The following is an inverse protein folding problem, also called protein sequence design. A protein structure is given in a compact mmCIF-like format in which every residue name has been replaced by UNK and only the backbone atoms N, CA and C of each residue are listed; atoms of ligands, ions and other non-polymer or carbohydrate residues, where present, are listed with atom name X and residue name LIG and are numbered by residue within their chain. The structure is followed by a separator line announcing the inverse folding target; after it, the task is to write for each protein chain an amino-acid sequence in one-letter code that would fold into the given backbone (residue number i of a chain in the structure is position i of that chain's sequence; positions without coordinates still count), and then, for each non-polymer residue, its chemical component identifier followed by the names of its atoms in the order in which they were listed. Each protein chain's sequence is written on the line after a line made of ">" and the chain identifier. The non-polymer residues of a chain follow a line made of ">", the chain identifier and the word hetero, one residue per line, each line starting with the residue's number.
data_IF_023666622546
#
_entry.id   IF_023666622546
#
_cell.length_a   1.000
_cell.length_b   1.000
_cell.length_c   1.000
_cell.angle_alpha   90.00
_cell.angle_beta   90.00
_cell.angle_gamma   90.00
#
_symmetry.space_group_name_H-M   'P 1'
#
loop_
_entity.id
_entity.type
_entity.pdbx_description
1 polymer ?
#
# COMPACT_ATOMS: atom_id res chain seq x y z
N UNK A 1 3.69 -4.34 15.46
CA UNK A 1 3.10 -3.08 15.57
C UNK A 1 3.63 -2.80 17.33
N UNK A 2 3.28 -3.39 18.38
CA UNK A 2 3.12 -3.02 19.84
C UNK A 2 5.00 -2.52 19.70
N UNK A 3 6.02 -2.93 19.84
CA UNK A 3 7.31 -2.64 19.90
C UNK A 3 7.50 -1.70 18.96
N UNK A 4 6.73 -1.20 17.50
CA UNK A 4 7.13 0.13 16.95
C UNK A 4 6.54 1.22 17.51
N UNK A 5 5.48 0.87 17.94
CA UNK A 5 5.30 1.92 19.17
C UNK A 5 5.48 2.69 20.18
N UNK A 6 6.07 2.06 21.17
CA UNK A 6 6.92 1.52 21.47
C UNK A 6 8.45 2.26 21.51
N UNK A 7 8.88 1.95 20.45
CA UNK A 7 10.06 2.68 20.21
C UNK A 7 9.93 4.17 19.57
N UNK A 8 8.74 4.05 18.65
CA UNK A 8 8.82 5.58 18.22
C UNK A 8 8.42 6.21 18.95
N UNK A 9 7.61 6.38 20.49
CA UNK A 9 7.07 7.11 21.38
C UNK A 9 8.64 7.52 22.32
N UNK A 10 9.38 6.42 22.30
CA UNK A 10 10.86 6.56 23.33
C UNK A 10 11.55 7.66 22.96
N UNK A 11 11.94 7.25 21.59
CA UNK A 11 13.00 8.07 20.47
C UNK A 11 12.65 9.44 19.66
N UNK A 12 11.10 9.79 19.76
CA UNK A 12 10.89 10.88 18.95
C UNK A 12 9.80 12.00 20.68
N UNK A 13 9.94 11.36 21.07
CA UNK A 13 8.99 11.91 22.27
C UNK A 13 9.56 11.74 23.81
N UNK A 14 10.84 10.77 24.20
CA UNK A 14 11.04 10.84 25.28
C UNK A 14 10.48 10.25 26.07
N UNK A 15 8.90 9.44 25.81
CA UNK A 15 8.41 8.70 26.46
C UNK A 15 7.76 7.58 26.51
N UNK A 16 7.91 6.82 27.55
CA UNK A 16 8.21 5.23 27.79
C UNK A 16 6.34 4.90 27.87
N UNK A 17 5.83 4.33 26.81
CA UNK A 17 4.29 3.52 26.77
C UNK A 17 4.46 2.66 27.92
N UNK A 18 3.88 2.55 29.06
CA UNK A 18 3.56 1.08 29.65
C UNK A 18 2.37 0.63 28.55
N UNK A 19 2.76 -1.30 29.31
CA UNK A 19 1.82 -2.40 28.63
C UNK A 19 0.71 -1.71 29.15
N UNK A 20 -0.01 -1.66 30.04
CA UNK A 20 -1.45 -1.32 30.24
C UNK A 20 -2.06 -0.17 29.36
N UNK A 21 -1.38 0.71 28.54
CA UNK A 21 -1.69 1.41 27.57
C UNK A 21 -1.99 0.77 26.63
N UNK A 22 -1.57 -0.54 25.86
CA UNK A 22 -2.10 -1.13 24.79
C UNK A 22 -2.63 -2.68 25.15
N UNK A 23 -3.62 -2.49 24.54
CA UNK A 23 -4.17 -3.95 24.35
C UNK A 23 -4.13 -4.50 23.01
N UNK A 24 -3.32 -5.85 23.26
CA UNK A 24 -3.62 -6.08 21.63
C UNK A 24 -4.91 -7.57 21.22
N UNK A 25 -5.32 -6.56 20.11
CA UNK A 25 -6.40 -7.95 19.92
C UNK A 25 -5.82 -8.85 18.38
N UNK A 26 -5.51 -9.98 18.33
CA UNK A 26 -4.82 -10.85 17.54
C UNK A 26 -6.38 -11.57 17.07
N UNK A 27 -6.35 -11.18 15.46
CA UNK A 27 -7.89 -11.25 14.83
C UNK A 27 -6.91 -12.87 13.88
N UNK A 28 -7.54 -13.78 13.92
CA UNK A 28 -7.18 -14.97 13.14
C UNK A 28 -8.25 -15.47 12.54
N UNK A 29 -8.32 -16.10 11.17
CA UNK A 29 -9.19 -16.63 10.26
C UNK A 29 -9.05 -16.62 8.93
N UNK A 30 -9.20 -18.15 8.82
CA UNK A 30 -9.46 -18.24 7.18
C UNK A 30 -10.50 -18.58 6.18
N UNK A 31 -10.60 -18.82 4.88
CA UNK A 31 -11.57 -18.67 4.19
C UNK A 31 -11.76 -17.55 3.33
N UNK A 32 -12.85 -17.67 2.53
CA UNK A 32 -13.15 -15.73 1.32
C UNK A 32 -13.11 -14.91 2.73
N UNK A 33 -12.99 -14.00 1.84
CA UNK A 33 -12.71 -12.34 2.28
C UNK A 33 -14.36 -12.72 3.22
N UNK A 34 -15.57 -12.51 2.91
CA UNK A 34 -16.52 -12.49 3.56
C UNK A 34 -16.74 -13.00 4.82
N UNK A 35 -16.36 -14.52 4.57
CA UNK A 35 -16.86 -15.54 6.04
C UNK A 35 -15.85 -15.59 6.97
N UNK A 36 -14.03 -14.91 6.78
CA UNK A 36 -13.42 -14.03 7.53
C UNK A 36 -13.66 -13.23 8.09
N UNK A 37 -14.29 -12.20 7.53
CA UNK A 37 -14.69 -10.92 7.80
C UNK A 37 -16.06 -11.06 9.09
N UNK A 38 -17.37 -11.61 8.63
CA UNK A 38 -18.11 -12.53 9.47
C UNK A 38 -17.93 -13.14 10.65
N UNK A 39 -16.93 -14.18 10.97
CA UNK A 39 -15.72 -14.51 11.72
C UNK A 39 -14.97 -13.46 12.74
N UNK A 40 -14.41 -13.25 12.19
CA UNK A 40 -13.27 -12.00 12.62
C UNK A 40 -14.53 -11.38 13.52
N UNK A 41 -15.72 -10.43 12.81
CA UNK A 41 -16.14 -9.53 13.67
C UNK A 41 -16.90 -10.37 14.81
N UNK A 42 -17.80 -11.60 14.75
CA UNK A 42 -18.34 -12.53 15.27
C UNK A 42 -17.08 -13.00 16.60
N UNK A 43 -15.91 -13.01 16.65
CA UNK A 43 -14.79 -13.40 17.50
C UNK A 43 -14.52 -11.80 18.17
N UNK A 44 -14.33 -10.68 17.34
CA UNK A 44 -14.46 -9.79 18.40
C UNK A 44 -15.34 -8.97 19.20
N UNK A 45 -16.82 -8.85 18.58
CA UNK A 45 -17.66 -8.73 19.77
C UNK A 45 -18.12 -9.54 21.24
N UNK A 46 -17.85 -11.02 20.70
CA UNK A 46 -18.12 -12.01 21.79
C UNK A 46 -16.82 -11.69 23.03
N UNK A 47 -15.96 -11.21 22.98
CA UNK A 47 -14.84 -10.94 23.47
C UNK A 47 -15.22 -9.79 23.81
N UNK A 48 -15.44 -9.48 25.46
CA UNK A 48 -15.60 -8.21 26.03
C UNK A 48 -14.87 -7.69 25.96
N UNK A 49 -13.77 -8.14 26.44
CA UNK A 49 -12.75 -7.34 26.90
C UNK A 49 -11.62 -6.45 25.46
N UNK A 50 -11.74 -7.31 24.73
CA UNK A 50 -11.62 -6.83 22.76
C UNK A 50 -12.91 -5.66 22.31
N UNK A 51 -13.75 -6.04 22.15
CA UNK A 51 -14.66 -4.85 22.11
C UNK A 51 -14.58 -3.61 23.36
N UNK A 52 -14.70 -3.81 24.32
CA UNK A 52 -14.25 -2.82 25.24
C UNK A 52 -13.19 -2.23 24.81
N UNK A 53 -11.54 -2.80 24.52
CA UNK A 53 -10.47 -1.74 24.38
C UNK A 53 -10.74 -1.00 22.82
N UNK A 54 -11.65 -2.02 21.90
CA UNK A 54 -11.79 -0.96 20.73
C UNK A 54 -13.13 -0.35 20.76
N UNK A 55 -13.72 0.30 21.92
CA UNK A 55 -14.59 1.07 21.82
C UNK A 55 -14.35 2.17 22.90
N UNK A 56 -12.90 2.38 23.36
CA UNK A 56 -12.54 2.96 24.60
C UNK A 56 -11.42 3.10 24.34
N UNK A 57 -10.42 2.55 23.26
CA UNK A 57 -8.95 3.71 22.83
C UNK A 57 -9.26 4.70 22.20
N UNK A 58 -8.17 5.65 22.88
CA UNK A 58 -7.87 6.84 21.32
C UNK A 58 -7.46 6.60 20.42
N UNK A 59 -6.61 5.38 20.09
CA UNK A 59 -5.78 5.40 18.80
C UNK A 59 -6.09 3.90 18.88
N UNK A 60 -6.48 3.41 17.40
CA UNK A 60 -6.48 2.46 16.56
C UNK A 60 -5.36 1.64 15.51
N UNK A 61 -4.26 1.06 15.92
CA UNK A 61 -3.19 0.66 14.89
C UNK A 61 -3.78 -0.36 14.56
N UNK A 62 -4.36 -0.79 13.48
CA UNK A 62 -4.47 -1.77 12.73
C UNK A 62 -4.08 -2.73 11.84
N UNK A 63 -3.33 -3.68 11.79
CA UNK A 63 -2.18 -3.97 11.00
C UNK A 63 -2.58 -5.26 9.96
N UNK A 64 -2.49 -5.28 8.50
CA UNK A 64 -2.46 -6.48 8.13
C UNK A 64 -1.69 -7.02 6.79
N UNK A 65 -1.79 -7.95 6.70
CA UNK A 65 -0.91 -8.96 5.47
C UNK A 65 -2.05 -9.67 4.25
N UNK A 66 -1.05 -9.05 3.04
CA UNK A 66 -2.18 -10.24 1.73
C UNK A 66 -3.44 -10.22 1.72
N UNK A 67 -4.17 -11.11 1.79
CA UNK A 67 -5.81 -11.49 1.63
C UNK A 67 -6.22 -10.68 2.91
N UNK A 68 -5.33 -10.77 4.06
CA UNK A 68 -5.92 -10.11 5.32
C UNK A 68 -6.34 -8.50 5.29
N UNK A 69 -5.78 -7.87 3.79
CA UNK A 69 -5.91 -6.71 3.48
C UNK A 69 -7.50 -6.37 3.24
N UNK A 70 -7.92 -6.77 2.32
CA UNK A 70 -9.61 -6.57 1.89
C UNK A 70 -10.76 -7.23 3.14
N UNK A 71 -10.33 -8.54 3.82
CA UNK A 71 -10.84 -8.69 4.70
C UNK A 71 -10.60 -7.02 6.24
N UNK A 72 -9.59 -6.61 6.39
CA UNK A 72 -9.44 -5.64 7.56
C UNK A 72 -10.47 -4.81 6.82
N UNK A 73 -10.00 -3.98 5.78
CA UNK A 73 -11.15 -2.84 5.24
C UNK A 73 -12.01 -3.01 5.33
N UNK A 74 -12.79 -4.04 5.17
CA UNK A 74 -14.57 -4.08 5.28
C UNK A 74 -14.77 -4.67 6.60
N UNK A 75 -13.80 -5.39 7.64
CA UNK A 75 -14.30 -5.48 9.32
C UNK A 75 -13.93 -4.41 9.63
N UNK A 76 -13.17 -3.22 9.39
CA UNK A 76 -12.87 -2.05 9.65
C UNK A 76 -14.06 -1.03 9.13
N UNK A 77 -14.42 -1.09 8.14
CA UNK A 77 -15.88 -0.28 7.38
C UNK A 77 -17.26 -0.99 8.03
N UNK A 78 -17.31 -2.46 8.76
CA UNK A 78 -18.41 -2.83 9.69
C UNK A 78 -18.42 -2.07 11.44
N UNK A 79 -17.00 -2.06 11.67
CA UNK A 79 -17.00 -1.69 12.95
C UNK A 79 -17.36 -0.39 12.87
N UNK A 80 -17.02 0.93 12.41
CA UNK A 80 -17.64 1.72 12.00
C UNK A 80 -18.90 2.02 11.49
N UNK A 81 -19.56 1.38 10.78
CA UNK A 81 -20.62 1.77 10.51
C UNK A 81 -21.58 0.91 11.60
N UNK A 82 -21.14 0.23 12.35
CA UNK A 82 -22.52 -0.49 13.82
C UNK A 82 -21.75 -0.01 14.89
N UNK A 83 -20.92 1.75 14.79
CA UNK A 83 -20.76 2.54 15.86
C UNK A 83 -19.71 1.73 17.27
N UNK A 84 -18.90 0.77 16.56
CA UNK A 84 -18.23 0.18 17.36
C UNK A 84 -16.87 0.84 17.43
N UNK A 85 -16.43 1.67 16.43
CA UNK A 85 -15.48 2.69 16.49
C UNK A 85 -15.87 4.10 15.98
N UNK A 86 -15.77 5.23 16.64
CA UNK A 86 -15.85 6.46 15.98
C UNK A 86 -15.24 7.89 15.83
N UNK A 87 -14.31 7.62 14.68
CA UNK A 87 -13.31 8.49 14.21
C UNK A 87 -13.65 10.06 14.48
N UNK A 88 -14.82 10.31 14.98
CA UNK A 88 -14.55 11.79 15.91
C UNK A 88 -13.85 11.61 17.27
N UNK A 89 -13.62 10.64 18.19
CA UNK A 89 -13.18 10.29 18.92
C UNK A 89 -11.47 9.87 19.14
N UNK A 90 -11.26 9.25 18.06
CA UNK A 90 -10.42 7.86 18.23
C UNK A 90 -10.19 7.88 16.60
N UNK A 91 -8.26 7.85 16.70
CA UNK A 91 -7.43 8.07 15.57
C UNK A 91 -7.57 6.65 15.20
N UNK A 92 -7.51 6.37 13.91
CA UNK A 92 -6.99 4.96 13.19
C UNK A 92 -6.17 4.93 12.05
N UNK A 93 -5.38 3.88 12.13
CA UNK A 93 -4.67 3.87 11.33
C UNK A 93 -4.35 2.45 10.91
N UNK A 94 -4.68 1.93 9.92
CA UNK A 94 -4.52 0.75 8.71
C UNK A 94 -2.87 0.61 7.98
N UNK A 95 -2.09 -0.24 8.88
CA UNK A 95 -1.22 -0.99 8.06
C UNK A 95 -1.65 -2.12 6.86
N UNK A 96 -1.35 -1.95 5.60
CA UNK A 96 -1.77 -2.88 4.41
C UNK A 96 -0.18 -3.56 4.08
N UNK A 97 0.48 -4.51 4.72
CA UNK A 97 1.35 -5.42 3.65
C UNK A 97 1.72 -5.79 2.65
N UNK A 98 1.81 -6.02 1.70
CA UNK A 98 1.60 -6.74 0.44
C UNK A 98 0.07 -7.16 -0.08
N UNK A 99 -0.73 -6.29 0.01
CA UNK A 99 -2.31 -5.82 0.59
C UNK A 99 -2.22 -6.64 -1.36
N UNK A 100 -3.94 -7.43 -1.50
CA UNK A 100 -4.35 -7.84 -2.35
C UNK A 100 -5.17 -6.99 -2.80
N UNK A 101 -5.32 -5.97 -3.28
CA UNK A 101 -6.83 -4.95 -4.07
C UNK A 101 -7.03 -4.81 -5.46
N UNK A 102 -5.99 -5.61 -6.36
CA UNK A 102 -5.91 -5.86 -7.33
C UNK A 102 -5.54 -7.27 -7.91
N UNK A 103 -5.63 -8.34 -7.34
CA UNK A 103 -5.38 -9.37 -7.69
C UNK A 103 -3.76 -9.61 -7.16
N UNK A 104 -3.52 -11.18 -7.29
CA UNK A 104 -2.16 -11.36 -7.17
C UNK A 104 -1.83 -11.37 -8.91
N UNK A 105 -0.37 -11.95 -8.69
CA UNK A 105 0.11 -11.77 -10.35
C UNK A 105 -0.80 -13.13 -11.48
N UNK A 106 -0.92 -12.42 -12.43
CA UNK A 106 -2.07 -13.50 -13.15
C UNK A 106 -1.29 -14.64 -13.64
N UNK A 107 -0.23 -15.02 -13.95
CA UNK A 107 0.79 -16.09 -14.12
C UNK A 107 0.31 -16.76 -12.78
N UNK A 108 0.00 -16.74 -11.73
CA UNK A 108 0.28 -17.53 -10.55
C UNK A 108 -1.58 -18.21 -10.65
N UNK A 109 -2.80 -18.07 -11.62
CA UNK A 109 -4.29 -18.24 -11.79
C UNK A 109 -3.55 -19.85 -12.21
N UNK A 110 -2.91 -20.32 -12.73
CA UNK A 110 -2.58 -21.02 -13.68
C UNK A 110 -1.74 -22.44 -13.27
N UNK A 111 -0.74 -21.80 -11.94
CA UNK A 111 0.42 -22.77 -11.33
C UNK A 111 0.15 -23.56 -10.55
N UNK A 112 0.47 -25.13 -10.34
CA UNK A 112 0.59 -26.05 -9.78
C UNK A 112 0.31 -25.72 -8.23
N UNK A 113 0.99 -25.01 -7.92
CA UNK A 113 1.17 -24.61 -6.43
C UNK A 113 -0.18 -24.23 -6.20
N UNK A 114 -1.36 -23.21 -6.49
CA UNK A 114 -2.67 -22.70 -6.49
C UNK A 114 -3.70 -23.75 -6.71
N UNK A 115 -3.15 -24.54 -7.77
CA UNK A 115 -4.39 -25.92 -8.11
C UNK A 115 -3.73 -27.42 -7.28
N UNK A 116 -2.75 -27.14 -6.51
CA UNK A 116 -3.14 -28.13 -5.32
C UNK A 116 -3.10 -28.07 -3.84
N UNK A 117 -3.16 -26.76 -3.26
CA UNK A 117 -3.32 -25.75 -2.35
C UNK A 117 -4.71 -25.45 -2.45
N UNK A 118 -5.66 -25.91 -3.85
CA UNK A 118 -7.11 -24.92 -3.68
C UNK A 118 -8.08 -24.88 -2.64
N UNK A 119 -7.79 -24.24 -1.78
CA UNK A 119 -8.97 -23.22 -0.85
C UNK A 119 -9.89 -22.39 -2.10
N UNK A 120 -10.81 -21.84 -1.98
CA UNK A 120 -11.83 -21.08 -2.84
C UNK A 120 -11.69 -19.96 -2.20
N UNK A 121 -10.80 -19.77 -1.28
CA UNK A 121 -10.05 -18.60 -0.74
C UNK A 121 -8.96 -18.03 -2.24
N UNK A 122 -8.07 -18.40 -2.08
CA UNK A 122 -7.27 -18.40 -3.23
C UNK A 122 -7.76 -18.38 -4.51
N UNK A 123 -8.90 -18.89 -5.32
CA UNK A 123 -9.65 -18.57 -6.25
C UNK A 123 -10.09 -16.95 -6.28
N UNK A 124 -10.92 -16.85 -5.31
CA UNK A 124 -11.64 -15.37 -4.96
C UNK A 124 -10.30 -14.43 -5.03
N UNK A 125 -9.53 -14.24 -4.73
CA UNK A 125 -8.34 -13.95 -5.14
C UNK A 125 -8.32 -13.07 -6.44
N UNK A 126 -8.20 -13.63 -7.26
CA UNK A 126 -7.99 -13.48 -8.72
C UNK A 126 -9.60 -12.83 -9.12
N UNK A 127 -10.16 -12.64 -8.71
CA UNK A 127 -11.55 -11.77 -9.05
C UNK A 127 -10.96 -10.23 -8.65
N UNK A 128 -10.32 -10.12 -8.04
CA UNK A 128 -9.99 -8.79 -7.44
C UNK A 128 -9.00 -7.79 -9.07
N UNK A 129 -8.65 -9.21 -9.80
CA UNK A 129 -8.14 -8.32 -11.42
C UNK A 129 -9.02 -7.46 -12.19
N UNK A 130 -10.49 -7.80 -11.76
CA UNK A 130 -11.15 -6.53 -12.37
C UNK A 130 -11.97 -6.24 -11.75
N UNK A 131 -11.74 -4.40 -11.72
CA UNK A 131 -12.75 -3.47 -10.55
C UNK A 131 -14.22 -3.73 -10.89
N UNK A 132 -14.75 -4.04 -11.66
CA UNK A 132 -15.99 -4.32 -11.94
C UNK A 132 -16.85 -6.02 -10.78
N UNK A 133 -16.01 -7.00 -10.73
CA UNK A 133 -16.72 -8.19 -9.60
C UNK A 133 -17.04 -7.22 -8.54
N UNK A 134 -18.11 -8.02 -8.12
CA UNK A 134 -18.61 -7.68 -6.84
C UNK A 134 -18.01 -8.13 -6.01
N UNK A 135 -16.62 -8.63 -5.59
CA UNK A 135 -15.37 -8.22 -4.70
C UNK A 135 -15.12 -6.96 -4.49
N UNK A 136 -14.69 -6.99 -5.90
CA UNK A 136 -14.15 -5.56 -6.01
C UNK A 136 -14.62 -4.20 -5.51
N UNK A 137 -15.94 -4.43 -5.81
CA UNK A 137 -16.74 -3.45 -5.69
C UNK A 137 -17.17 -3.30 -4.31
N UNK A 138 -17.24 -4.39 -3.71
CA UNK A 138 -17.58 -4.14 -1.94
C UNK A 138 -16.48 -3.66 -1.43
N UNK A 139 -14.98 -3.78 -2.26
CA UNK A 139 -13.55 -3.65 -1.25
C UNK A 139 -13.79 -2.41 -1.34
N UNK A 140 -13.88 -1.63 -2.81
CA UNK A 140 -13.80 -0.26 -2.99
C UNK A 140 -14.44 0.24 -2.15
N UNK A 141 -15.75 0.39 -2.18
CA UNK A 141 -17.19 0.89 -1.11
C UNK A 141 -16.51 0.69 0.39
N UNK A 142 -16.05 -0.37 0.86
CA UNK A 142 -15.75 0.13 2.16
C UNK A 142 -14.42 0.92 2.15
N UNK A 143 -13.49 0.50 1.36
CA UNK A 143 -11.92 1.04 1.16
C UNK A 143 -12.42 2.97 1.14
N UNK A 144 -13.33 3.44 0.48
CA UNK A 144 -13.65 4.82 0.33
C UNK A 144 -14.44 5.03 2.01
N UNK A 145 -15.31 4.28 2.34
CA UNK A 145 -16.30 4.66 3.38
C UNK A 145 -15.34 4.65 4.81
N UNK A 146 -14.44 3.66 4.90
CA UNK A 146 -12.73 4.19 5.74
C UNK A 146 -12.28 5.22 5.89
N UNK A 147 -12.12 6.22 4.42
CA UNK A 147 -11.50 7.19 3.86
C UNK A 147 -11.80 8.07 4.32
N UNK A 148 -13.23 8.39 3.73
CA UNK A 148 -14.20 9.41 3.97
C UNK A 148 -14.55 9.48 5.73
N UNK A 149 -14.01 8.64 6.58
CA UNK A 149 -14.26 8.73 8.07
C UNK A 149 -12.81 9.08 8.36
N UNK A 150 -12.24 9.75 7.96
CA UNK A 150 -10.45 9.81 8.26
C UNK A 150 -9.62 8.68 8.82
N UNK A 151 -9.67 7.86 8.49
CA UNK A 151 -8.94 6.65 8.93
C UNK A 151 -7.70 6.68 7.94
N UNK A 152 -6.41 6.65 8.51
CA UNK A 152 -5.01 6.66 8.00
C UNK A 152 -4.64 5.56 7.12
N UNK A 153 -4.32 5.36 6.14
CA UNK A 153 -3.90 3.87 5.59
C UNK A 153 -2.79 3.79 4.74
N UNK A 154 -1.78 3.35 5.51
CA UNK A 154 -0.30 2.76 5.28
C UNK A 154 -0.33 1.82 4.07
N UNK A 155 0.32 2.18 3.05
CA UNK A 155 0.30 0.38 2.37
C UNK A 155 1.98 0.52 1.57
N UNK A 156 2.50 -0.18 2.12
CA UNK A 156 3.52 -0.98 2.00
C UNK A 156 4.02 -1.98 1.07
N UNK A 157 4.01 -1.36 0.00
CA UNK A 157 4.60 -3.39 -0.93
C UNK A 157 6.43 -3.47 -0.61
N UNK A 158 6.27 -4.74 -1.14
CA UNK A 158 7.70 -5.14 -1.59
C UNK A 158 8.13 -5.56 -2.57
N UNK A 159 9.57 -4.77 -2.59
CA UNK A 159 9.87 -4.90 -4.18
C UNK A 159 10.62 -6.36 -4.65
N UNK A 160 10.56 -7.52 -3.36
CA UNK A 160 11.01 -8.80 -4.34
C UNK A 160 9.50 -9.68 -4.18
N UNK A 161 8.16 -8.84 -3.73
CA UNK A 161 7.36 -9.56 -3.86
C UNK A 161 7.34 -10.85 -4.84
N UNK A 162 6.61 -12.26 -4.65
CA UNK A 162 6.30 -12.95 -5.58
C UNK A 162 5.19 -13.39 -6.13
N UNK A 163 4.62 -12.95 -4.98
CA UNK A 163 2.99 -13.16 -5.12
C UNK A 163 1.94 -12.11 -5.17
N UNK A 164 1.98 -10.54 -4.95
CA UNK A 164 1.22 -9.64 -5.33
C UNK A 164 2.36 -8.89 -5.93
N UNK A 165 1.74 -7.87 -7.35
CA UNK A 165 2.16 -6.74 -7.75
C UNK A 165 2.48 -5.99 -6.82
N UNK A 166 2.92 -4.75 -7.48
CA UNK A 166 3.07 -3.82 -7.17
C UNK A 166 2.16 -2.80 -6.70
N UNK A 167 1.44 -3.21 -7.81
CA UNK A 167 0.01 -2.01 -8.22
C UNK A 167 -0.95 -2.19 -7.67
N UNK A 168 -0.84 -3.61 -6.87
CA UNK A 168 -1.83 -4.45 -6.06
C UNK A 168 -1.58 -3.57 -4.83
N UNK A 169 -0.54 -4.03 -4.33
CA UNK A 169 -0.10 -3.28 -2.91
C UNK A 169 -0.27 -2.30 -2.74
N UNK A 170 0.14 -1.01 -3.59
CA UNK A 170 -0.33 0.12 -3.42
C UNK A 170 -1.33 0.66 -3.56
N UNK A 171 -2.27 -0.26 -4.11
CA UNK A 171 -3.80 0.50 -4.65
C UNK A 171 -3.67 1.54 -5.28
N UNK A 172 -2.74 1.29 -6.63
CA UNK A 172 -2.99 2.05 -7.72
C UNK A 172 -3.76 3.17 -8.08
N UNK A 173 -5.66 2.49 -8.25
CA UNK A 173 -6.29 3.06 -8.77
C UNK A 173 -7.07 4.26 -8.13
N UNK A 174 -6.61 4.37 -6.80
CA UNK A 174 -7.18 5.09 -6.05
C UNK A 174 -6.10 6.36 -5.39
N UNK A 175 -6.78 7.16 -5.71
CA UNK A 175 -6.15 8.80 -4.95
C UNK A 175 -6.03 9.51 -3.72
N UNK A 176 -6.30 9.44 -2.39
CA UNK A 176 -6.63 9.73 -1.41
C UNK A 176 -5.94 10.94 -0.33
N UNK A 177 -5.82 11.71 0.10
CA UNK A 177 -4.52 12.51 1.05
C UNK A 177 -4.39 11.58 2.62
N UNK A 178 -5.42 10.62 2.96
CA UNK A 178 -5.20 9.59 3.93
C UNK A 178 -4.44 8.24 3.70
N UNK A 179 -4.31 8.20 2.26
CA UNK A 179 -3.23 7.29 1.51
C UNK A 179 -1.57 7.68 1.54
N UNK A 180 -1.00 6.97 2.39
CA UNK A 180 0.66 6.71 2.21
C UNK A 180 0.83 5.66 1.36
N UNK A 181 1.56 5.58 0.25
CA UNK A 181 2.14 4.78 -0.39
C UNK A 181 3.82 4.48 0.37
N UNK A 182 4.62 3.14 0.10
CA UNK A 182 5.89 2.97 0.52
C UNK A 182 5.86 1.29 -0.03
N UNK A 183 7.32 1.11 0.05
CA UNK A 183 8.14 0.31 -0.49
C UNK A 183 9.09 -0.68 0.37
N UNK A 184 8.92 -1.72 0.90
CA UNK A 184 9.80 -2.61 1.26
C UNK A 184 11.24 -2.69 0.46
N UNK A 185 12.14 -2.94 0.81
CA UNK A 185 13.73 -3.36 0.29
C UNK A 185 14.45 -3.64 0.99
N UNK A 186 14.68 -5.19 0.78
CA UNK A 186 15.43 -6.25 1.48
C UNK A 186 17.21 -5.20 1.38
N UNK A 187 17.64 -5.23 2.82
CA UNK A 187 19.15 -4.55 2.77
C UNK A 187 19.54 -5.40 1.79
N UNK A 188 19.90 -6.42 1.67
CA UNK A 188 20.43 -7.71 0.52
C UNK A 188 20.78 -6.80 -0.80
N UNK A 189 19.60 -6.43 -1.03
CA UNK A 189 19.24 -5.69 -2.78
C UNK A 189 19.39 -4.59 -2.78
N UNK A 190 19.29 -3.51 -1.83
CA UNK A 190 19.33 -2.41 -1.46
C UNK A 190 20.79 -2.06 -2.40
N UNK A 191 20.62 -0.88 -2.96
CA UNK A 191 21.91 -0.19 -3.42
C UNK A 191 21.26 1.15 -3.41
N UNK A 192 22.20 2.03 -3.25
CA UNK A 192 21.74 3.66 -3.12
C UNK A 192 21.45 4.19 -4.19
N UNK A 193 22.29 3.69 -5.38
CA UNK A 193 22.42 4.34 -6.91
C UNK A 193 21.54 3.16 -7.64
N UNK A 194 20.70 2.17 -7.24
CA UNK A 194 20.07 1.30 -7.99
C UNK A 194 18.89 2.45 -9.05
N UNK A 195 19.16 2.84 -10.15
CA UNK A 195 18.11 3.32 -10.91
C UNK A 195 16.50 2.67 -10.68
N UNK A 196 16.60 1.37 -10.19
CA UNK A 196 14.76 1.07 -10.76
C UNK A 196 14.35 1.36 -8.60
N UNK A 197 15.26 1.04 -7.87
CA UNK A 197 14.40 1.57 -6.79
C UNK A 197 14.20 3.03 -6.63
N UNK A 198 15.31 4.09 -7.18
CA UNK A 198 14.80 5.52 -7.48
C UNK A 198 14.40 5.56 -7.96
N UNK A 199 13.97 4.53 -8.97
CA UNK A 199 12.80 5.62 -10.05
C UNK A 199 11.21 4.85 -8.91
N UNK A 200 11.09 3.84 -8.64
CA UNK A 200 9.92 3.17 -8.03
C UNK A 200 9.80 4.48 -6.74
N UNK A 201 11.20 4.81 -5.37
CA UNK A 201 10.65 5.65 -4.62
C UNK A 201 10.30 6.98 -4.92
N UNK A 202 10.76 7.63 -5.94
CA UNK A 202 10.49 9.07 -6.68
C UNK A 202 8.85 8.99 -7.25
N UNK A 203 8.30 7.94 -7.93
CA UNK A 203 7.32 8.00 -8.51
C UNK A 203 6.12 7.39 -7.43
N UNK A 204 6.83 6.56 -6.19
CA UNK A 204 5.80 6.92 -4.92
C UNK A 204 6.01 8.27 -4.16
N UNK A 205 6.65 9.12 -4.08
CA UNK A 205 6.73 10.55 -3.63
C UNK A 205 5.80 11.38 -4.48
N UNK A 206 5.88 11.21 -5.85
CA UNK A 206 4.87 11.88 -6.18
C UNK A 206 3.49 11.97 -6.25
N UNK A 207 3.04 10.37 -5.77
CA UNK A 207 1.52 9.77 -5.27
C UNK A 207 1.54 9.94 -3.98
N UNK A 208 2.79 10.39 -3.01
CA UNK A 208 2.16 10.65 -2.01
C UNK A 208 1.69 12.27 -1.70
N UNK A 209 2.59 13.05 -2.61
CA UNK A 209 2.28 14.22 -2.92
C UNK A 209 1.32 14.81 -3.16
N UNK A 210 0.31 13.78 -3.88
CA UNK A 210 -0.67 14.01 -4.50
C UNK A 210 -0.03 14.50 -5.81
N UNK A 211 0.62 14.53 -6.63
CA UNK A 211 1.04 14.49 -8.15
C UNK A 211 0.77 12.92 -8.63
N UNK A 212 0.87 13.30 -10.10
CA UNK A 212 0.57 11.97 -10.59
C UNK A 212 1.94 11.17 -11.34
N UNK A 213 1.76 9.87 -11.22
CA UNK A 213 2.79 9.18 -11.95
C UNK A 213 2.78 8.59 -12.82
N UNK A 214 1.78 9.39 -13.37
CA UNK A 214 1.05 8.45 -15.08
C UNK A 214 1.09 7.48 -15.19
N UNK A 215 1.01 6.63 -14.55
CA UNK A 215 0.30 4.72 -14.36
C UNK A 215 2.40 4.80 -14.12
N UNK A 216 2.99 5.04 -14.53
CA UNK A 216 4.59 4.41 -14.09
C UNK A 216 4.36 3.18 -13.11
N UNK A 217 3.30 3.37 -11.90
CA UNK A 217 3.98 2.52 -10.91
C UNK A 217 3.45 0.96 -11.32
N UNK A 218 1.87 1.49 -11.94
CA UNK A 218 1.19 0.04 -12.73
C UNK A 218 1.88 -0.39 -13.84
N UNK A 219 2.24 -0.12 -14.48
CA UNK A 219 3.60 -0.77 -15.42
C UNK A 219 4.77 -1.41 -14.97
N UNK A 220 5.50 -0.60 -14.63
CA UNK A 220 6.38 -1.28 -14.13
C UNK A 220 6.85 -2.06 -12.82
N UNK A 221 5.45 -2.69 -12.86
CA UNK A 221 4.88 -3.53 -11.65
C UNK A 221 5.49 -4.95 -12.29
N UNK A 222 4.77 -5.09 -13.31
CA UNK A 222 4.75 -6.42 -14.47
C UNK A 222 6.58 -6.48 -14.85
N UNK A 223 7.58 -5.75 -14.36
CA UNK A 223 8.72 -5.52 -14.51
C UNK A 223 9.45 -6.46 -13.66
N UNK A 224 8.82 -6.08 -12.22
CA UNK A 224 9.24 -6.38 -11.29
C UNK A 224 8.81 -8.24 -11.10
N UNK A 225 7.95 -8.33 -11.99
CA UNK A 225 7.54 -9.91 -11.29
C UNK A 225 8.62 -10.88 -11.87
N UNK A 226 8.69 -11.72 -10.61
CA UNK A 226 9.57 -12.75 -10.56
C UNK A 226 11.41 -12.24 -10.36
N UNK A 227 11.71 -12.97 -9.26
CA UNK A 227 13.17 -12.44 -9.11
C UNK A 227 14.08 -12.06 -9.65
N UNK A 228 14.15 -10.60 -9.97
CA UNK A 228 14.89 -9.39 -10.33
C UNK A 228 16.46 -9.46 -9.32
N UNK A 229 16.00 -9.65 -8.40
CA UNK A 229 16.82 -9.27 -6.93
C UNK A 229 17.89 -10.66 -6.13
N UNK A 230 16.08 -12.00 -5.93
CA UNK A 230 16.85 -12.92 -5.42
C UNK A 230 16.00 -14.05 -5.28
N UNK A 231 16.39 -15.12 -5.08
CA UNK A 231 15.84 -16.56 -4.22
C UNK A 231 14.77 -16.61 -3.80
N UNK A 232 14.95 -16.11 -2.59
CA UNK A 232 13.79 -16.13 -1.35
C UNK A 232 13.29 -14.82 -1.66
N UNK A 233 12.14 -15.33 -0.70
CA UNK A 233 10.47 -14.52 -1.43
C UNK A 233 10.13 -12.84 -0.27
N UNK A 234 9.87 -11.90 -0.87
CA UNK A 234 9.73 -10.54 -0.29
C UNK A 234 8.16 -10.79 0.25
N UNK A 235 7.41 -11.13 0.02
CA UNK A 235 6.02 -11.38 0.43
C UNK A 235 5.70 -11.61 1.97
N UNK A 236 7.05 -12.56 2.31
CA UNK A 236 6.44 -13.14 3.64
C UNK A 236 7.37 -12.33 4.66
N UNK A 237 8.43 -11.58 3.85
CA UNK A 237 9.90 -11.91 5.10
C UNK A 237 9.27 -9.45 5.34
N UNK A 238 8.39 -9.23 4.87
CA UNK A 238 8.15 -7.91 4.94
C UNK A 238 7.26 -7.65 6.43
N UNK A 239 6.86 -8.34 6.58
CA UNK A 239 6.03 -7.78 8.58
C UNK A 239 7.01 -8.69 9.56
N UNK A 240 8.28 -9.18 9.20
CA UNK A 240 9.25 -9.08 10.39
C UNK A 240 10.21 -7.88 10.14
N UNK A 241 10.17 -6.74 9.74
CA UNK A 241 10.43 -5.50 9.80
C UNK A 241 10.00 -4.90 10.23
N UNK A 242 10.41 -4.44 11.26
CA UNK A 242 10.01 -3.70 12.74
C UNK A 242 9.41 -1.77 11.90
N UNK A 243 10.59 -1.58 11.27
CA UNK A 243 10.19 -0.09 10.29
C UNK A 243 9.01 -0.20 9.21
N UNK A 244 8.56 -1.02 8.92
CA UNK A 244 7.53 -1.05 8.41
C UNK A 244 6.07 -0.72 8.93
N UNK A 245 6.24 -1.56 10.32
CA UNK A 245 5.22 -1.17 11.81
C UNK A 245 5.79 0.67 11.92
N UNK A 246 7.06 1.01 12.34
CA UNK A 246 6.83 2.42 12.52
C UNK A 246 6.48 3.50 11.59
N UNK A 247 6.42 3.09 9.77
CA UNK A 247 6.14 3.97 9.01
C UNK A 247 4.61 4.11 8.91
N UNK A 248 3.51 3.13 9.67
CA UNK A 248 2.17 3.31 10.22
C UNK A 248 2.25 4.38 11.54
N UNK A 249 3.11 4.37 12.38
CA UNK A 249 2.88 5.02 13.35
C UNK A 249 3.56 6.06 12.87
N UNK A 250 4.28 6.61 12.49
CA UNK A 250 4.86 8.17 11.94
C UNK A 250 3.66 8.62 11.06
N UNK A 251 3.03 7.88 10.51
CA UNK A 251 2.31 8.56 9.07
C UNK A 251 0.79 8.47 10.05
N UNK A 252 0.45 7.76 11.02
CA UNK A 252 -1.07 8.37 12.26
C UNK A 252 -0.41 9.98 12.72
N UNK A 253 0.69 9.33 13.56
CA UNK A 253 0.76 10.77 14.35
C UNK A 253 1.55 12.32 13.96
N UNK A 254 2.53 11.70 12.58
CA UNK A 254 3.09 13.20 11.74
C UNK A 254 2.14 13.82 10.73
N UNK A 255 0.70 13.15 10.33
CA UNK A 255 -0.13 14.30 9.77
C UNK A 255 -1.13 14.56 10.57
N UNK A 256 -2.08 15.52 9.99
CA UNK A 256 -2.95 16.26 10.53
C UNK A 256 -4.50 15.72 9.88
N UNK A 257 -5.27 15.89 10.72
CA UNK A 257 -5.92 15.58 12.04
C UNK A 257 -5.09 14.56 12.48
N UNK A 258 -4.64 14.78 14.03
CA UNK A 258 -4.27 13.87 14.93
C UNK A 258 -5.87 13.82 16.02
N UNK A 259 -6.48 13.12 15.43
CA UNK A 259 -8.01 13.42 16.27
C UNK A 259 -8.30 14.60 16.95
N UNK A 260 -9.48 14.76 17.56
CA UNK A 260 -10.00 15.76 18.53
C UNK A 260 -9.13 16.82 18.80
N UNK A 261 -7.99 16.45 18.95
CA UNK A 261 -6.31 17.02 19.53
C UNK A 261 -6.36 18.34 18.96
N UNK A 262 -6.73 18.22 17.76
CA UNK A 262 -6.36 19.59 16.72
C UNK A 262 -8.43 20.18 16.60
N UNK A 263 -8.54 21.26 17.49
CA UNK A 263 -9.92 21.55 17.31
C UNK A 263 -9.92 22.01 15.98
N UNK A 264 -10.16 21.07 14.73
CA UNK A 264 -10.58 21.13 13.24
C UNK A 264 -12.15 22.09 13.66
N UNK A 265 -12.10 22.68 13.55
CA UNK A 265 -13.39 22.80 12.80
C UNK A 265 -13.74 21.68 11.87
N UNK A 266 -15.42 21.07 11.82
CA UNK A 266 -15.83 19.78 11.12
C UNK A 266 -14.92 20.54 9.58
N UNK A 267 -14.37 18.89 9.24
CA UNK A 267 -14.07 19.39 7.79
C UNK A 267 -14.78 20.13 6.92
N UNK A 268 -14.01 21.11 6.65
CA UNK A 268 -14.13 21.65 4.65
C UNK A 268 -14.46 20.05 3.82
N UNK A 269 -15.38 20.34 3.46
CA UNK A 269 -16.04 19.54 2.56
C UNK A 269 -15.61 17.78 2.38
N UNK A 270 -16.29 16.42 2.23
CA UNK A 270 -15.82 15.19 2.01
C UNK A 270 -14.98 15.32 0.65
N UNK A 271 -13.71 14.74 0.78
CA UNK A 271 -12.43 14.62 -0.21
C UNK A 271 -12.95 13.24 -0.63
N UNK A 272 -13.65 13.11 -2.17
CA UNK A 272 -14.09 12.33 -2.94
C UNK A 272 -12.87 11.49 -3.43
N UNK A 273 -12.57 10.47 -3.37
CA UNK A 273 -11.05 9.69 -3.47
C UNK A 273 -11.78 9.54 -5.19
N UNK A 274 -10.35 9.78 -5.75
CA UNK A 274 -10.19 9.59 -7.15
C UNK A 274 -9.90 8.30 -7.69
N UNK A 275 -10.98 7.40 -8.32
CA UNK A 275 -11.32 6.60 -8.62
C UNK A 275 -11.01 6.26 -10.07
N UNK A 276 -10.23 5.19 -10.48
CA UNK A 276 -9.57 5.06 -11.83
C UNK A 276 -10.54 3.14 -12.22
N UNK A 277 -11.32 3.01 -12.89
CA UNK A 277 -11.32 1.39 -13.41
C UNK A 277 -10.04 1.00 -13.52
N UNK A 278 -10.11 -0.23 -13.72
CA UNK A 278 -8.26 -1.33 -13.17
C UNK A 278 -8.94 -2.70 -13.87
N UNK A 279 -8.55 -2.86 -14.54
CA UNK A 279 -8.00 -4.15 -14.91
C UNK A 279 -6.77 -4.78 -15.27
N UNK A 280 -6.55 -5.75 -14.52
CA UNK A 280 -5.16 -6.27 -14.79
C UNK A 280 -4.46 -6.73 -16.25
N UNK A 281 -5.52 -7.26 -16.64
CA UNK A 281 -4.86 -7.53 -18.55
C UNK A 281 -4.62 -6.41 -19.41
N UNK A 282 -4.70 -4.95 -19.07
CA UNK A 282 -4.81 -4.21 -19.39
C UNK A 282 -3.66 -3.28 -19.16
N UNK A 283 -2.75 -4.18 -18.17
CA UNK A 283 -1.70 -3.66 -17.57
C UNK A 283 -0.18 -3.84 -18.10
N UNK A 284 -0.93 -5.02 -19.34
CA UNK A 284 0.25 -5.80 -20.40
C UNK A 284 0.42 -4.91 -20.90
N UNK A 285 0.55 -3.63 -21.38
CA UNK A 285 0.81 -2.73 -22.46
C UNK A 285 2.30 -2.12 -22.80
N UNK A 286 3.10 -3.11 -23.25
CA UNK A 286 4.62 -2.07 -22.89
C UNK A 286 4.92 -1.18 -23.73
N UNK A 287 4.05 -0.38 -24.33
CA UNK A 287 4.42 0.78 -24.72
C UNK A 287 3.54 1.92 -24.30
N UNK A 288 2.78 1.57 -22.93
CA UNK A 288 2.73 2.69 -21.97
C UNK A 288 3.85 3.11 -21.09
N UNK A 289 5.35 2.16 -20.78
CA UNK A 289 5.97 3.02 -20.08
C UNK A 289 6.66 3.54 -20.36
N UNK A 290 7.05 4.27 -21.35
CA UNK A 290 7.86 5.20 -22.50
C UNK A 290 6.56 6.72 -22.20
N UNK A 291 5.79 6.15 -22.25
CA UNK A 291 4.09 7.36 -22.24
C UNK A 291 4.03 7.64 -20.67
N UNK A 292 4.31 7.23 -20.10
CA UNK A 292 4.28 7.03 -18.16
C UNK A 292 5.74 7.75 -18.12
N UNK A 293 6.61 7.91 -18.56
CA UNK A 293 7.45 8.96 -17.91
C UNK A 293 8.06 10.10 -18.77
N UNK A 294 7.27 10.06 -19.91
CA UNK A 294 7.40 11.53 -20.82
C UNK A 294 5.88 12.49 -20.10
N UNK A 295 5.30 11.71 -19.70
CA UNK A 295 4.24 12.41 -18.81
C UNK A 295 4.91 13.19 -17.71
N UNK A 296 5.57 12.29 -16.89
CA UNK A 296 6.45 12.89 -15.49
C UNK A 296 7.12 14.24 -16.04
N UNK A 297 8.08 13.99 -16.87
CA UNK A 297 9.37 15.10 -17.45
C UNK A 297 8.43 16.18 -17.97
N UNK A 298 7.02 16.06 -18.50
CA UNK A 298 6.58 16.90 -19.15
C UNK A 298 5.23 17.26 -17.96
N UNK A 299 5.33 17.21 -16.86
CA UNK A 299 4.79 17.65 -16.06
C UNK A 299 4.64 19.13 -15.18
N UNK A 300 3.88 19.74 -15.25
CA UNK A 300 3.95 21.10 -15.04
C UNK A 300 4.32 20.99 -13.55
N UNK A 301 4.18 20.72 -12.59
CA UNK A 301 4.17 20.24 -10.92
C UNK A 301 5.02 20.22 -10.60
N UNK A 302 6.04 19.04 -11.80
CA UNK A 302 6.75 18.34 -11.18
C UNK A 302 8.17 19.25 -11.91
N UNK A 303 8.48 19.66 -13.29
CA UNK A 303 9.27 20.65 -13.27
C UNK A 303 9.34 22.12 -12.63
N UNK A 304 8.46 22.22 -12.45
CA UNK A 304 8.33 23.82 -12.17
C UNK A 304 8.68 23.50 -9.99
N UNK A 305 9.05 22.90 -9.36
CA UNK A 305 9.31 22.53 -8.57
C UNK A 305 10.51 21.80 -7.74
N UNK A 306 11.27 22.98 -7.16
CA UNK A 306 12.91 22.45 -7.30
C UNK A 306 12.97 21.12 -7.14
N UNK A 307 11.99 20.72 -5.59
CA UNK A 307 12.75 19.11 -5.31
C UNK A 307 12.47 18.08 -6.15
N UNK A 308 11.23 18.18 -6.73
CA UNK A 308 11.00 17.52 -7.52
C UNK A 308 11.94 17.06 -8.90
N UNK A 309 12.00 18.63 -9.75
CA UNK A 309 12.91 18.70 -10.79
C UNK A 309 14.36 18.15 -10.72
N UNK A 310 14.85 18.31 -9.02
CA UNK A 310 16.38 17.93 -8.96
C UNK A 310 16.47 16.22 -9.15
N UNK A 311 15.31 15.87 -8.07
CA UNK A 311 15.31 14.17 -8.30
C UNK A 311 15.11 13.69 -9.53
N UNK A 312 14.65 14.11 -10.59
CA UNK A 312 14.25 13.83 -11.83
C UNK A 312 15.33 14.04 -12.61
N UNK A 313 16.66 15.17 -12.40
CA UNK A 313 17.43 15.50 -12.72
C UNK A 313 18.57 14.19 -12.67
N UNK A 314 18.54 13.46 -11.27
CA UNK A 314 19.39 12.54 -10.55
C UNK A 314 18.95 11.84 -10.84
N UNK A 315 17.61 10.71 -11.50
CA UNK A 315 17.25 10.16 -11.51
C UNK A 315 17.70 9.58 -12.83
N UNK A 316 17.93 10.72 -14.09
CA UNK A 316 17.91 11.15 -15.69
C UNK A 316 20.06 10.07 -15.32
N UNK A 317 20.30 10.77 -14.63
CA UNK A 317 21.82 10.37 -14.30
C UNK A 317 22.17 8.92 -14.12
N UNK A 318 21.32 8.99 -13.57
CA UNK A 318 20.64 7.29 -13.05
C UNK A 318 20.92 5.96 -13.95
N UNK A 319 19.87 7.25 -14.82
CA UNK A 319 19.93 6.13 -15.66
C UNK A 319 20.69 5.87 -17.27
N UNK A 320 21.24 6.70 -17.25
CA UNK A 320 22.37 7.26 -18.32
C UNK A 320 23.49 5.80 -17.52
N UNK A 321 24.24 5.67 -16.59
CA UNK A 321 24.94 5.10 -15.95
C UNK A 321 24.97 3.58 -16.24
N UNK A 322 23.13 3.45 -15.69
CA UNK A 322 22.76 1.99 -15.17
C UNK A 322 23.07 0.97 -16.48
N UNK A 323 23.92 -0.63 -15.87
CA UNK A 323 23.99 -0.93 -16.74
C UNK A 323 23.14 -2.09 -16.17
N UNK A 324 22.10 -2.58 -17.38
CA UNK A 324 21.03 -3.87 -16.80
C UNK A 324 22.24 -5.13 -16.98
N UNK A 325 22.05 -5.81 -15.97
CA UNK A 325 22.59 -7.10 -15.61
C UNK A 325 21.83 -8.53 -16.61
N UNK A 326 20.23 -8.54 -16.90
CA UNK A 326 19.51 -9.25 -17.29
C UNK A 326 18.39 -9.13 -18.38
N UNK A 327 18.44 -9.76 -19.31
CA UNK A 327 17.35 -9.30 -20.33
C UNK A 327 15.68 -8.62 -20.01
N UNK A 328 15.22 -8.84 -18.96
CA UNK A 328 14.19 -8.77 -18.62
C UNK A 328 14.52 -7.07 -18.03
N UNK A 329 15.47 -6.39 -17.59
CA UNK A 329 16.14 -5.18 -16.91
C UNK A 329 16.26 -4.40 -18.24
N UNK A 330 17.50 -5.29 -19.82
CA UNK A 330 17.81 -4.88 -20.52
C UNK A 330 16.16 -4.71 -21.38
N UNK A 331 15.22 -5.02 -21.70
CA UNK A 331 14.03 -4.83 -22.16
C UNK A 331 13.68 -3.60 -21.29
N UNK A 332 13.70 -3.50 -20.13
CA UNK A 332 13.03 -2.42 -19.46
C UNK A 332 13.81 -0.50 -20.07
N UNK A 333 15.33 -0.72 -19.40
CA UNK A 333 16.14 0.16 -20.60
C UNK A 333 15.71 0.47 -21.43
N UNK A 334 15.63 -0.47 -22.93
CA UNK A 334 15.18 0.04 -23.83
C UNK A 334 14.09 0.92 -24.37
N UNK A 335 12.82 0.59 -22.91
CA UNK A 335 11.50 1.06 -22.93
C UNK A 335 11.98 2.43 -22.65
N UNK A 336 12.31 2.85 -21.78
CA UNK A 336 13.01 3.90 -21.24
C UNK A 336 13.93 5.12 -21.81
N UNK A 337 14.25 4.07 -22.84
CA UNK A 337 15.21 5.03 -23.86
C UNK A 337 14.68 6.45 -24.44
N UNK A 338 13.32 6.55 -25.04
CA UNK A 338 12.53 7.66 -25.22
C UNK A 338 13.00 9.12 -24.71
N UNK A 339 12.78 8.66 -22.75
CA UNK A 339 12.80 9.20 -22.15
C UNK A 339 14.48 10.63 -22.09
N UNK A 340 15.53 9.71 -22.19
CA UNK A 340 16.68 10.61 -22.21
C UNK A 340 17.31 11.16 -23.43
N UNK A 341 16.08 10.97 -24.39
CA UNK A 341 16.36 12.00 -25.80
C UNK A 341 15.22 13.36 -25.34
N UNK A 342 14.36 13.55 -24.80
CA UNK A 342 13.03 14.11 -24.44
C UNK A 342 13.89 15.23 -23.23
N UNK A 343 15.01 14.96 -22.35
CA UNK A 343 15.36 16.11 -21.07
C UNK A 343 16.81 16.84 -22.15
N UNK A 344 17.04 16.64 -23.28
CA UNK A 344 18.20 16.98 -24.29
C UNK A 344 17.24 18.44 -25.07
#
# INVERSE_FOLDING_TARGET
>A
MTAAVKHYFEIEHNLIISDDCITCVPLEGEGKVEDRVNLLYTNLINNSEWLEAVSSADVILWATHSQGTPVSVRLLHRLLERGHIHTHRQSVGLLAMAGIAHGPFPYLKGSLIVKYFEADAARELFEFMDSESDISQKFRASLVAILDRGTRVTLVASMQDQVVPLYSAIISAIQHPNILRSIYIDSHIYYVDDFLINLITFALQLRNAGLSDHGLLTHISDVLAGNLYAFEGGHSTIYEERHVYGMAVQHLFETLPLGRCVLIDPPVQPVNPKIHPFQAKAVKNPYCLPWAMRGICEDPGIISHPTWSKQLEHLHSLFEAWQPTNPKLHSVKLRLEPWSLAMI
#
